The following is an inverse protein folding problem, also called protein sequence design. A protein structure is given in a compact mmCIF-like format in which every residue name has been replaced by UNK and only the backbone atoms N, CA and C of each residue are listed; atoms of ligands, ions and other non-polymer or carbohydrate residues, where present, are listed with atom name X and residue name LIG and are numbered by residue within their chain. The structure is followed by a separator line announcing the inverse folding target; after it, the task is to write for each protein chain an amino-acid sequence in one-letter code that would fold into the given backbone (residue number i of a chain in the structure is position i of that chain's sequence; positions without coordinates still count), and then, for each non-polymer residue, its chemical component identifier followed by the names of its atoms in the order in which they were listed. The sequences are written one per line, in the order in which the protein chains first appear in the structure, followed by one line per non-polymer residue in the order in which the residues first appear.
data_IF_748210696662
#
_entry.id   IF_748210696662
#
_cell.length_a   1.000
_cell.length_b   1.000
_cell.length_c   1.000
_cell.angle_alpha   90.00
_cell.angle_beta   90.00
_cell.angle_gamma   90.00
#
_symmetry.space_group_name_H-M   'P 1'
#
loop_
_entity.id
_entity.type
_entity.pdbx_description
1 polymer ?
#
# COMPACT_ATOMS: atom_id res chain seq x y z
N UNK A 1 20.43 -1.21 3.60
CA UNK A 1 22.03 -1.65 4.11
C UNK A 1 23.03 -0.51 4.40
N UNK A 2 22.73 0.41 3.04
CA UNK A 2 23.82 1.59 2.78
C UNK A 2 23.08 2.32 3.92
N UNK A 3 22.02 2.76 4.13
CA UNK A 3 21.36 3.86 4.77
C UNK A 3 21.35 3.67 6.85
N UNK A 4 21.97 2.61 7.09
CA UNK A 4 21.63 2.03 7.94
C UNK A 4 22.90 1.44 9.18
N UNK A 5 24.26 1.61 7.51
CA UNK A 5 25.38 0.88 8.17
C UNK A 5 25.48 -0.85 8.45
N UNK A 6 24.28 -1.41 8.68
CA UNK A 6 24.33 -2.54 9.31
C UNK A 6 24.90 -3.67 8.08
N UNK A 7 25.95 -4.13 9.06
CA UNK A 7 26.78 -5.43 8.29
C UNK A 7 25.94 -6.84 7.98
N UNK A 8 26.31 -7.49 7.64
CA UNK A 8 25.76 -9.38 7.23
C UNK A 8 25.41 -9.66 8.22
N UNK A 9 26.68 -9.94 9.39
CA UNK A 9 26.52 -10.29 11.09
C UNK A 9 25.58 -9.60 11.59
N UNK A 10 25.09 -8.49 11.29
CA UNK A 10 24.05 -8.13 12.26
C UNK A 10 22.72 -8.26 12.06
N UNK A 11 22.41 -8.49 10.38
CA UNK A 11 21.22 -9.15 10.15
C UNK A 11 20.87 -10.46 9.58
N UNK A 12 21.73 -11.29 10.14
CA UNK A 12 21.90 -12.62 10.43
C UNK A 12 21.41 -12.95 11.77
N UNK A 13 21.87 -11.92 13.10
CA UNK A 13 21.43 -12.20 14.43
C UNK A 13 19.91 -11.24 14.57
N UNK A 14 19.48 -10.26 13.51
CA UNK A 14 18.65 -9.69 14.06
C UNK A 14 16.86 -10.74 12.89
N UNK A 15 17.76 -11.27 12.12
CA UNK A 15 16.69 -12.28 11.31
C UNK A 15 16.48 -13.81 12.02
N UNK A 16 17.73 -14.15 13.22
CA UNK A 16 18.14 -15.10 13.95
C UNK A 16 18.08 -16.47 13.01
N UNK A 17 19.13 -16.32 12.10
CA UNK A 17 19.65 -17.34 11.03
C UNK A 17 20.81 -16.72 11.02
N UNK A 18 21.76 -18.01 10.13
CA UNK A 18 23.07 -18.07 10.38
C UNK A 18 23.68 -16.92 9.21
N UNK A 19 24.79 -16.21 9.23
CA UNK A 19 25.68 -15.94 8.29
C UNK A 19 26.20 -16.18 7.62
N UNK A 20 25.98 -17.71 6.51
CA UNK A 20 26.30 -18.23 5.61
C UNK A 20 24.75 -18.01 5.03
N UNK A 21 23.25 -18.12 5.65
CA UNK A 21 22.22 -17.95 4.89
C UNK A 21 22.11 -16.56 4.19
N UNK A 22 22.34 -15.41 5.62
CA UNK A 22 22.74 -13.85 5.03
C UNK A 22 23.44 -13.89 3.57
N UNK A 23 24.39 -14.09 3.77
CA UNK A 23 25.79 -14.68 2.53
C UNK A 23 24.96 -15.27 1.23
N UNK A 24 24.03 -16.25 1.31
CA UNK A 24 23.48 -17.23 0.57
C UNK A 24 22.10 -15.88 -0.38
N UNK A 25 21.48 -15.17 0.68
CA UNK A 25 20.32 -14.01 0.13
C UNK A 25 21.10 -13.17 -0.60
N UNK A 26 22.46 -12.35 -0.30
CA UNK A 26 22.63 -11.18 -0.85
C UNK A 26 23.65 -11.91 -2.15
N UNK A 27 24.01 -13.48 -2.26
CA UNK A 27 24.82 -13.78 -3.49
C UNK A 27 23.81 -14.32 -4.60
N UNK A 28 22.73 -14.37 -4.27
CA UNK A 28 21.83 -14.96 -4.99
C UNK A 28 20.53 -13.74 -5.78
N UNK A 29 20.56 -12.56 -4.70
CA UNK A 29 19.64 -11.31 -5.06
C UNK A 29 20.80 -10.44 -5.94
N UNK A 30 22.19 -10.63 -5.86
CA UNK A 30 22.60 -10.09 -6.92
C UNK A 30 23.47 -10.45 -7.60
N UNK A 31 23.56 -11.69 -7.98
CA UNK A 31 24.02 -12.16 -9.59
C UNK A 31 23.31 -12.57 -10.42
N UNK A 32 21.60 -12.94 -9.49
CA UNK A 32 20.87 -13.16 -11.12
C UNK A 32 19.68 -12.59 -10.20
N UNK A 33 18.48 -12.26 -11.17
CA UNK A 33 16.69 -11.90 -10.83
C UNK A 33 16.23 -12.77 -10.34
N UNK A 34 16.86 -14.27 -9.04
CA UNK A 34 17.03 -15.07 -8.30
C UNK A 34 16.55 -14.78 -6.72
N UNK A 35 15.10 -15.66 -7.24
CA UNK A 35 13.60 -15.54 -5.86
C UNK A 35 14.93 -16.15 -4.85
N UNK A 36 14.86 -15.05 -3.53
CA UNK A 36 15.57 -15.48 -2.49
C UNK A 36 14.68 -16.83 -1.61
N UNK A 37 14.10 -17.67 -1.58
CA UNK A 37 13.32 -18.14 -0.53
C UNK A 37 13.71 -17.86 0.65
N UNK A 38 13.06 -16.69 1.54
CA UNK A 38 13.32 -16.75 3.01
C UNK A 38 11.81 -16.87 3.47
N UNK A 39 12.00 -17.51 4.63
CA UNK A 39 10.88 -17.83 5.29
C UNK A 39 9.71 -16.91 6.43
N UNK A 40 8.26 -16.80 6.36
CA UNK A 40 7.86 -15.67 6.58
C UNK A 40 8.25 -15.40 7.99
N UNK A 41 8.97 -16.55 9.29
CA UNK A 41 8.97 -16.31 10.68
C UNK A 41 10.39 -15.01 10.68
N UNK A 42 11.36 -15.40 9.33
CA UNK A 42 12.82 -14.53 9.49
C UNK A 42 12.11 -13.06 8.82
N UNK A 43 10.94 -12.82 7.78
CA UNK A 43 10.77 -11.53 7.10
C UNK A 43 9.82 -10.87 8.55
N UNK A 44 8.72 -11.49 9.95
CA UNK A 44 8.29 -10.64 10.92
C UNK A 44 9.23 -10.42 11.82
N UNK A 45 10.45 -11.56 11.90
CA UNK A 45 11.91 -10.83 12.67
C UNK A 45 12.33 -9.61 12.36
N UNK A 46 12.51 -9.64 11.46
CA UNK A 46 13.51 -8.31 10.70
C UNK A 46 12.35 -7.21 10.72
N UNK A 47 11.18 -6.72 10.34
CA UNK A 47 9.93 -6.12 10.15
C UNK A 47 10.33 -5.64 11.91
N UNK A 48 10.35 -6.57 13.39
CA UNK A 48 10.07 -6.53 14.07
C UNK A 48 11.71 -5.45 14.31
N UNK A 49 12.62 -6.11 14.37
CA UNK A 49 14.02 -5.44 14.63
C UNK A 49 13.80 -4.69 13.72
N UNK A 50 14.15 -4.09 13.33
CA UNK A 50 14.06 -2.91 11.85
C UNK A 50 13.21 -1.68 11.87
N UNK A 51 11.59 -2.43 12.53
CA UNK A 51 10.74 -1.17 12.51
C UNK A 51 10.82 -0.54 10.85
N UNK A 52 10.87 -1.84 10.01
CA UNK A 52 10.42 -1.74 8.77
C UNK A 52 9.35 -2.26 8.01
N UNK A 53 8.10 -1.83 7.51
CA UNK A 53 7.35 -2.67 6.38
C UNK A 53 7.58 -4.06 5.62
N UNK A 54 7.25 -4.97 5.81
CA UNK A 54 7.66 -6.42 5.06
C UNK A 54 7.53 -5.78 3.55
N UNK A 55 6.52 -5.05 3.04
CA UNK A 55 6.89 -4.12 1.69
C UNK A 55 8.61 -4.05 1.03
N UNK A 56 9.22 -3.45 2.16
CA UNK A 56 10.00 -2.53 1.69
C UNK A 56 11.64 -4.04 1.66
N UNK A 57 11.03 -5.19 2.80
CA UNK A 57 12.13 -6.42 2.31
C UNK A 57 12.07 -7.18 1.49
N UNK A 58 10.83 -7.16 0.69
CA UNK A 58 10.50 -7.93 -0.17
C UNK A 58 11.02 -7.37 -1.81
N UNK A 59 11.16 -6.31 -1.61
CA UNK A 59 12.03 -5.51 -2.84
C UNK A 59 11.08 -5.27 -4.03
N UNK A 60 9.77 -5.81 -3.37
CA UNK A 60 8.91 -5.63 -4.75
C UNK A 60 8.76 -3.67 -5.57
N UNK A 61 9.49 -3.68 -6.71
CA UNK A 61 9.23 -2.52 -7.39
C UNK A 61 7.71 -2.36 -7.18
N UNK A 62 7.43 -0.89 -6.50
CA UNK A 62 6.17 -0.65 -6.26
C UNK A 62 6.36 0.22 -7.20
N UNK A 63 5.63 -0.34 -8.53
CA UNK A 63 5.38 0.72 -10.01
C UNK A 63 4.20 1.66 -9.29
N UNK A 64 4.64 2.68 -9.15
CA UNK A 64 4.21 4.30 -9.15
C UNK A 64 3.48 4.51 -10.12
N UNK A 65 3.66 3.99 -11.55
CA UNK A 65 3.45 4.63 -12.84
C UNK A 65 2.30 3.82 -13.07
N UNK A 66 2.12 2.80 -12.44
CA UNK A 66 0.89 1.97 -12.39
C UNK A 66 -0.33 2.53 -11.69
N UNK A 67 0.12 3.10 -10.59
CA UNK A 67 -0.68 4.28 -9.80
C UNK A 67 -0.96 5.05 -9.53
N UNK A 68 -0.03 6.30 -10.71
CA UNK A 68 -0.46 7.30 -11.34
C UNK A 68 -1.89 7.10 -12.31
N UNK A 69 -1.42 5.81 -13.36
CA UNK A 69 -2.41 5.97 -13.91
C UNK A 69 -3.83 5.82 -13.94
N UNK A 70 -3.66 4.70 -12.67
CA UNK A 70 -5.14 4.03 -11.69
C UNK A 70 -5.87 5.63 -11.25
N UNK A 71 -5.10 6.17 -10.34
CA UNK A 71 -5.96 7.13 -9.76
C UNK A 71 -6.13 8.70 -10.50
N UNK A 72 -5.23 8.60 -11.22
CA UNK A 72 -5.31 10.24 -11.91
C UNK A 72 -5.39 11.03 -11.33
N UNK A 73 -4.63 11.28 -10.20
CA UNK A 73 -4.51 11.85 -8.97
C UNK A 73 -3.99 13.58 -9.37
N UNK A 74 -3.15 13.75 -10.20
CA UNK A 74 -2.87 14.70 -11.40
C UNK A 74 -3.73 16.11 -11.64
N UNK A 75 -4.92 15.56 -11.78
CA UNK A 75 -5.85 16.15 -12.69
C UNK A 75 -6.71 16.69 -11.00
N UNK A 76 -6.73 16.23 -9.92
CA UNK A 76 -7.10 16.80 -8.91
C UNK A 76 -6.28 17.68 -7.53
N UNK A 77 -4.88 17.28 -7.67
CA UNK A 77 -3.89 17.40 -6.84
C UNK A 77 -2.64 17.37 -7.67
N UNK A 78 -1.60 18.10 -7.23
CA UNK A 78 -0.32 18.90 -7.52
C UNK A 78 0.62 17.49 -7.78
N UNK A 79 0.56 16.84 -6.48
CA UNK A 79 1.79 15.53 -6.36
C UNK A 79 0.71 14.77 -5.64
N UNK A 80 1.14 13.50 -5.14
CA UNK A 80 0.58 11.84 -4.65
C UNK A 80 0.54 12.40 -3.21
N UNK A 81 1.18 13.17 -2.77
CA UNK A 81 1.86 13.32 -0.63
C UNK A 81 0.41 14.15 -1.21
N UNK A 82 -0.02 15.22 -1.68
CA UNK A 82 -1.05 16.36 -1.38
C UNK A 82 -2.65 15.06 -1.67
N UNK A 83 -3.02 14.48 -2.99
CA UNK A 83 -3.69 13.56 -2.80
C UNK A 83 -3.75 12.42 -1.73
N UNK A 84 -3.05 11.67 -0.93
CA UNK A 84 -2.80 11.32 0.06
C UNK A 84 -3.06 12.39 1.58
N UNK A 85 -2.81 13.22 1.58
CA UNK A 85 -3.21 14.16 2.03
C UNK A 85 -4.40 14.77 2.14
N UNK A 86 -5.11 14.69 1.00
CA UNK A 86 -6.33 14.93 0.60
C UNK A 86 -7.71 14.03 1.25
N UNK A 87 -7.21 12.29 1.16
CA UNK A 87 -7.87 11.15 1.88
C UNK A 87 -7.74 11.38 3.16
N UNK A 88 -6.62 11.69 4.00
CA UNK A 88 -6.33 11.60 5.17
C UNK A 88 -7.78 12.79 5.72
N UNK A 89 -7.69 14.14 5.15
CA UNK A 89 -8.07 15.45 5.36
C UNK A 89 -9.72 15.01 5.00
N UNK A 90 -10.59 13.79 4.43
CA UNK A 90 -11.43 13.68 4.57
C UNK A 90 -12.17 14.27 3.09
N UNK A 91 -10.98 15.38 2.42
CA UNK A 91 -11.76 16.10 1.14
C UNK A 91 -12.58 15.28 0.13
N UNK A 92 -13.44 15.71 0.07
CA UNK A 92 -14.71 14.86 -1.09
C UNK A 92 -13.68 14.70 -2.61
N UNK A 93 -13.09 15.71 -2.90
CA UNK A 93 -12.85 14.67 -4.77
C UNK A 93 -11.14 13.41 -4.35
N UNK A 94 -10.24 13.75 -3.03
CA UNK A 94 -10.26 12.68 -2.64
C UNK A 94 -10.60 11.35 -2.39
N UNK A 95 -11.86 10.68 -1.79
CA UNK A 95 -12.88 10.10 -1.30
C UNK A 95 -13.35 9.51 -2.67
N UNK A 96 -13.46 10.54 -3.55
CA UNK A 96 -14.76 10.14 -4.59
C UNK A 96 -13.59 9.29 -5.77
N UNK A 97 -12.44 9.77 -6.01
CA UNK A 97 -11.23 9.16 -6.65
C UNK A 97 -11.00 7.57 -6.04
N UNK A 98 -10.48 7.59 -4.47
CA UNK A 98 -10.65 6.72 -4.06
C UNK A 98 -11.25 5.49 -3.88
N UNK A 99 -12.52 6.29 -4.06
CA UNK A 99 -13.87 5.14 -4.34
C UNK A 99 -13.89 4.41 -5.74
N UNK A 100 -14.00 5.57 -6.61
CA UNK A 100 -13.71 5.47 -7.73
C UNK A 100 -13.05 3.93 -8.32
N UNK A 101 -11.96 4.47 -8.36
CA UNK A 101 -10.93 3.26 -8.51
C UNK A 101 -10.95 1.60 -7.50
N UNK A 102 -11.02 1.53 -6.50
CA UNK A 102 -11.15 0.54 -5.60
C UNK A 102 -12.01 -0.06 -4.99
N UNK A 103 -13.45 0.66 -5.00
CA UNK A 103 -14.29 0.64 -4.68
C UNK A 103 -14.38 0.92 -3.19
N UNK A 104 -15.74 -0.05 -1.80
CA UNK A 104 -16.20 0.58 -1.29
C UNK A 104 -15.31 -0.17 0.08
N UNK A 105 -15.05 -1.25 -0.42
CA UNK A 105 -14.18 -2.51 0.43
C UNK A 105 -13.03 -1.68 1.13
N UNK A 106 -12.16 -1.83 -0.22
CA UNK A 106 -11.12 -1.35 0.03
C UNK A 106 -11.00 -0.02 0.17
N UNK A 107 -11.34 0.83 0.05
CA UNK A 107 -11.55 2.53 0.17
C UNK A 107 -11.67 2.48 1.72
N UNK A 108 -12.71 1.60 2.59
CA UNK A 108 -12.71 1.76 3.56
C UNK A 108 -11.94 1.64 4.20
N UNK A 109 -10.79 0.47 4.36
CA UNK A 109 -9.43 -0.19 5.03
C UNK A 109 -8.82 0.94 4.82
N UNK A 110 -8.75 2.13 3.88
CA UNK A 110 -7.88 2.96 3.67
C UNK A 110 -8.61 4.46 4.36
N UNK A 111 -9.30 4.74 4.29
CA UNK A 111 -10.35 5.88 4.75
C UNK A 111 -11.18 6.44 5.92
N UNK A 112 -11.47 4.34 6.22
CA UNK A 112 -12.46 4.42 7.13
C UNK A 112 -13.87 4.81 6.78
N UNK A 113 -15.07 4.10 7.40
CA UNK A 113 -16.36 4.79 7.39
C UNK A 113 -16.61 6.19 6.90
N UNK A 114 -15.94 6.82 7.07
CA UNK A 114 -16.07 8.23 5.92
C UNK A 114 -16.42 7.87 5.13
N UNK A 115 -15.99 6.65 4.08
CA UNK A 115 -16.30 6.60 2.75
C UNK A 115 -17.76 6.14 2.57
N UNK A 116 -18.41 5.47 3.71
CA UNK A 116 -19.55 5.26 3.48
C UNK A 116 -20.56 6.58 3.96
N UNK A 117 -20.10 6.73 5.28
CA UNK A 117 -20.79 7.99 5.77
C UNK A 117 -21.25 9.39 4.86
N UNK A 118 -20.16 9.59 3.65
CA UNK A 118 -20.12 10.52 3.00
C UNK A 118 -20.35 10.56 1.90
N UNK A 119 -20.74 9.14 1.47
CA UNK A 119 -20.93 8.97 -0.06
C UNK A 119 -22.10 9.75 -0.94
N UNK A 120 -22.87 9.94 -0.20
CA UNK A 120 -24.38 11.06 -0.80
C UNK A 120 -23.62 12.35 -1.28
N UNK A 121 -22.51 12.79 -0.52
CA UNK A 121 -22.09 14.38 -0.46
C UNK A 121 -20.87 14.35 -2.13
N UNK A 122 -19.90 12.90 -1.68
CA UNK A 122 -18.91 12.85 -2.59
C UNK A 122 -19.40 12.02 -3.87
N UNK A 123 -20.54 11.36 -4.42
CA UNK A 123 -20.86 10.46 -5.25
C UNK A 123 -21.39 11.01 -6.33
N UNK A 124 -21.45 12.54 -6.80
CA UNK A 124 -21.73 13.22 -7.77
C UNK A 124 -20.27 14.35 -8.66
N UNK A 125 -19.30 13.89 -7.46
CA UNK A 125 -17.73 13.43 -8.53
C UNK A 125 -17.31 12.17 -9.32
N UNK A 126 -18.01 11.29 -8.93
CA UNK A 126 -17.66 10.02 -9.67
C UNK A 126 -17.86 10.02 -10.79
N UNK A 127 -17.68 9.37 -11.94
CA UNK A 127 -17.28 8.95 -13.31
C UNK A 127 -19.11 8.53 -13.50
N UNK A 128 -20.52 9.19 -14.55
CA UNK A 128 -21.23 8.08 -13.97
C UNK A 128 -21.66 6.67 -14.56
N UNK A 129 -21.22 6.36 -15.37
CA UNK A 129 -21.02 4.41 -15.03
C UNK A 129 -20.77 4.01 -13.73
N UNK A 130 -19.66 4.65 -13.33
CA UNK A 130 -19.04 3.84 -11.65
C UNK A 130 -19.86 4.42 -10.84
N UNK A 131 -20.45 5.81 -10.52
CA UNK A 131 -21.70 5.57 -9.08
C UNK A 131 -22.64 4.86 -9.44
N UNK A 132 -23.41 4.54 -10.89
CA UNK A 132 -24.73 3.72 -11.38
C UNK A 132 -24.28 2.25 -11.04
N UNK A 133 -22.87 1.76 -11.01
CA UNK A 133 -22.35 0.22 -10.42
C UNK A 133 -22.48 1.14 -8.91
N UNK A 134 -22.11 1.66 -8.26
CA UNK A 134 -21.98 1.78 -6.80
C UNK A 134 -23.35 2.32 -5.89
N UNK A 135 -24.12 2.78 -6.83
CA UNK A 135 -25.20 3.29 -5.92
C UNK A 135 -26.23 1.99 -5.17
N UNK A 136 -26.00 1.00 -6.24
CA UNK A 136 -26.48 -0.20 -5.63
C UNK A 136 -26.10 -0.91 -4.27
N UNK A 137 -24.70 -0.64 -4.49
CA UNK A 137 -23.95 -1.22 -3.20
C UNK A 137 -23.84 -1.15 -2.00
N UNK A 138 -24.14 0.43 -2.13
CA UNK A 138 -23.74 1.62 -0.81
C UNK A 138 -24.42 1.11 0.27
N UNK A 139 -26.30 0.73 0.20
CA UNK A 139 -27.21 0.07 1.40
C UNK A 139 -26.45 -1.08 1.78
N UNK A 140 -25.71 -2.02 1.05
CA UNK A 140 -25.26 -3.27 1.18
C UNK A 140 -24.25 -3.32 2.53
N UNK A 141 -23.12 -1.91 2.19
CA UNK A 141 -22.22 -1.49 2.90
C UNK A 141 -22.50 -0.80 3.90
N UNK A 142 -23.28 -0.12 4.02
CA UNK A 142 -23.65 0.91 5.06
C UNK A 142 -25.02 -0.26 5.98
N UNK A 143 -25.21 -1.37 5.79
CA UNK A 143 -26.25 -2.51 6.54
C UNK A 143 -25.47 -3.32 7.46
N UNK A 144 -23.78 -3.19 6.72
CA UNK A 144 -23.16 -4.11 7.39
C UNK A 144 -22.18 -3.67 8.33
N UNK A 145 -22.20 -2.24 9.11
CA UNK A 145 -21.77 -1.78 10.14
C UNK A 145 -22.73 -1.32 11.06
#
# INVERSE_FOLDING_TARGET
MKEKGLRKADVARLAGVSRACVTRWFRLGSRQKGWVNVESKTFRQLQQALNISPYFLMGVPMDFASFQTRFLWDRLYPDREAFVEGIFKKQEPALARLVEVLGFHEAGAIAGDVVLKKFPQYKKRIKPIRRRELEPLWPLYHSAQ
#
